data_IF_496677681666
#
_entry.id   IF_496677681666
#
_cell.length_a   1.000
_cell.length_b   1.000
_cell.length_c   1.000
_cell.angle_alpha   90.00
_cell.angle_beta   90.00
_cell.angle_gamma   90.00
#
_symmetry.space_group_name_H-M   'P 1'
#
loop_
_entity.id
_entity.type
_entity.pdbx_description
1 polymer ?
#
# COMPACT_ATOMS: atom_id res chain seq x y z
N UNK A 1 -18.20 16.00 10.04
CA UNK A 1 -17.85 16.35 8.80
C UNK A 1 -17.02 15.08 8.38
N UNK A 2 -17.74 15.59 6.83
CA UNK A 2 -17.67 13.92 5.78
C UNK A 2 -16.22 14.29 5.24
N UNK A 3 -15.70 13.01 4.81
CA UNK A 3 -14.21 13.02 3.82
C UNK A 3 -14.59 13.70 2.97
N UNK A 4 -13.84 15.29 2.67
CA UNK A 4 -13.72 15.70 1.43
C UNK A 4 -12.97 15.08 0.09
N UNK A 5 -13.46 14.43 -0.25
CA UNK A 5 -12.24 13.91 -1.37
C UNK A 5 -11.77 15.13 -2.61
N UNK A 6 -10.65 14.90 -2.92
CA UNK A 6 -10.15 15.60 -4.18
C UNK A 6 -11.08 16.19 -5.12
N UNK A 7 -11.29 17.65 -5.37
CA UNK A 7 -12.23 17.70 -6.48
C UNK A 7 -11.57 17.38 -8.01
N UNK A 8 -11.78 17.55 -8.69
CA UNK A 8 -11.66 17.62 -9.86
C UNK A 8 -10.31 18.32 -10.41
N UNK A 9 -10.66 19.62 -9.75
CA UNK A 9 -9.57 20.88 -10.27
C UNK A 9 -8.05 20.70 -9.27
N UNK A 10 -8.66 19.89 -8.20
CA UNK A 10 -7.19 19.60 -7.50
C UNK A 10 -6.18 18.37 -7.90
N UNK A 11 -7.17 17.80 -8.68
CA UNK A 11 -6.79 16.36 -9.19
C UNK A 11 -5.94 16.89 -10.48
N UNK A 12 -6.41 17.77 -11.06
CA UNK A 12 -5.58 17.91 -12.63
C UNK A 12 -4.68 19.42 -12.28
N UNK A 13 -4.59 20.05 -11.13
CA UNK A 13 -3.65 20.67 -10.63
C UNK A 13 -2.50 19.70 -9.72
N UNK A 14 -2.87 18.73 -9.40
CA UNK A 14 -1.46 17.60 -8.74
C UNK A 14 -0.73 17.26 -10.19
N UNK A 15 -1.76 16.78 -10.76
CA UNK A 15 -0.52 16.09 -12.59
C UNK A 15 -0.32 17.04 -13.14
N UNK A 16 -0.66 18.37 -13.25
CA UNK A 16 0.02 19.08 -14.02
C UNK A 16 1.78 20.03 -13.23
N UNK A 17 0.98 19.57 -11.62
CA UNK A 17 2.65 20.42 -11.09
C UNK A 17 3.31 18.99 -10.76
N UNK A 18 3.08 17.63 -11.34
CA UNK A 18 4.03 16.64 -11.27
C UNK A 18 4.71 16.87 -12.57
N UNK A 19 3.93 17.01 -13.59
CA UNK A 19 4.61 16.90 -15.30
C UNK A 19 5.64 18.44 -15.13
N UNK A 20 5.29 19.60 -14.87
CA UNK A 20 5.79 20.88 -15.02
C UNK A 20 7.72 20.04 -14.06
N UNK A 21 7.51 19.10 -13.17
CA UNK A 21 7.87 19.10 -12.54
C UNK A 21 9.43 17.35 -12.40
N UNK A 22 8.41 16.94 -14.00
CA UNK A 22 9.20 15.50 -14.85
C UNK A 22 8.96 14.56 -13.35
N UNK A 23 7.91 14.64 -12.69
CA UNK A 23 7.47 13.23 -11.60
C UNK A 23 6.10 13.01 -12.28
N UNK A 24 6.41 11.48 -11.99
CA UNK A 24 4.90 10.72 -12.54
C UNK A 24 4.31 10.67 -10.95
N UNK A 25 3.05 10.35 -11.33
CA UNK A 25 1.97 9.87 -10.13
C UNK A 25 1.66 8.75 -10.16
N UNK A 26 1.38 8.10 -8.83
CA UNK A 26 0.93 6.81 -8.91
C UNK A 26 -0.15 6.95 -7.88
N UNK A 27 -0.99 6.61 -7.96
CA UNK A 27 -2.40 6.57 -7.11
C UNK A 27 -2.57 5.32 -6.18
N UNK A 28 -2.89 5.90 -4.97
CA UNK A 28 -3.08 4.46 -4.53
C UNK A 28 -4.18 4.51 -3.87
N UNK A 29 -4.87 3.59 -4.05
CA UNK A 29 -6.77 3.39 -3.63
C UNK A 29 -7.06 2.31 -2.41
N UNK A 30 -7.12 2.29 -1.66
CA UNK A 30 -7.49 1.12 -0.48
C UNK A 30 -8.38 -0.19 -1.06
N UNK A 31 -8.47 -1.12 -1.54
CA UNK A 31 -9.09 -2.06 -1.78
C UNK A 31 -9.05 -3.37 -0.74
N UNK A 32 -8.84 -3.24 -0.04
CA UNK A 32 -9.58 -4.49 0.87
C UNK A 32 -9.40 -4.05 2.77
N UNK A 33 -8.10 -3.50 3.20
CA UNK A 33 -7.78 -2.99 4.73
C UNK A 33 -7.97 -1.56 4.39
N UNK A 34 -8.08 -1.04 5.65
CA UNK A 34 -7.78 0.55 5.45
C UNK A 34 -9.18 1.09 5.04
N UNK A 35 -10.69 0.88 4.86
CA UNK A 35 -11.74 1.06 4.22
C UNK A 35 -12.64 1.95 5.00
N UNK A 36 -12.45 2.28 6.05
CA UNK A 36 -13.31 2.95 7.49
C UNK A 36 -14.00 4.20 6.52
N UNK A 37 -13.51 4.75 5.70
CA UNK A 37 -13.64 6.08 4.71
C UNK A 37 -14.46 5.84 4.16
N UNK A 38 -14.79 4.50 3.89
CA UNK A 38 -16.31 4.31 2.75
C UNK A 38 -17.02 3.52 3.94
N UNK A 39 -16.27 2.66 4.39
CA UNK A 39 -17.36 1.55 5.16
C UNK A 39 -17.99 1.76 6.55
N UNK A 40 -17.35 3.08 7.04
CA UNK A 40 -18.14 3.78 8.05
C UNK A 40 -19.66 4.36 7.45
N UNK A 41 -19.96 4.77 6.26
CA UNK A 41 -21.22 4.95 5.78
C UNK A 41 -22.32 3.42 5.97
N UNK A 42 -23.20 4.17 6.36
CA UNK A 42 -24.41 2.78 6.88
C UNK A 42 -24.55 1.86 5.61
N UNK A 43 -25.02 2.85 4.51
CA UNK A 43 -25.03 2.14 3.37
C UNK A 43 -23.87 1.09 2.54
N UNK A 44 -22.95 1.32 3.23
CA UNK A 44 -22.09 -0.32 2.88
C UNK A 44 -21.59 -0.88 4.02
N UNK A 45 -22.54 -0.75 5.18
CA UNK A 45 -22.09 -1.75 6.44
C UNK A 45 -22.41 -3.20 5.91
N UNK A 46 -23.41 -3.50 5.23
CA UNK A 46 -23.25 -5.21 4.66
C UNK A 46 -22.02 -5.45 3.83
N UNK A 47 -21.35 -4.52 3.54
CA UNK A 47 -19.83 -4.85 2.95
C UNK A 47 -18.33 -5.62 3.56
N UNK A 48 -19.02 -5.13 5.43
CA UNK A 48 -18.20 -5.36 6.34
C UNK A 48 -17.75 -6.88 6.58
N UNK A 49 -16.57 -7.06 6.86
CA UNK A 49 -16.19 -8.47 7.06
C UNK A 49 -16.32 -9.29 8.40
N UNK A 50 -16.41 -7.81 9.04
CA UNK A 50 -17.32 -8.11 10.35
C UNK A 50 -17.84 -6.98 10.74
N UNK A 51 -19.36 -7.16 10.97
CA UNK A 51 -20.54 -5.98 10.81
C UNK A 51 -19.93 -4.39 12.09
N UNK A 52 -19.30 -4.78 13.16
CA UNK A 52 -19.09 -3.74 13.97
C UNK A 52 -17.60 -3.03 13.94
N UNK A 53 -16.76 -3.54 12.69
CA UNK A 53 -15.65 -2.51 12.26
C UNK A 53 -15.56 -2.39 10.67
N UNK A 54 -15.53 -1.20 10.42
CA UNK A 54 -15.50 -0.54 9.36
C UNK A 54 -14.08 -0.80 8.73
N UNK A 55 -13.25 -1.61 9.08
CA UNK A 55 -12.04 -1.76 8.62
C UNK A 55 -11.36 -2.60 7.49
N UNK A 56 -12.31 -3.42 7.01
CA UNK A 56 -12.03 -4.57 5.82
C UNK A 56 -13.37 -4.99 5.23
N UNK A 57 -13.46 -5.08 4.11
CA UNK A 57 -14.49 -5.60 3.24
C UNK A 57 -14.57 -7.27 3.20
N UNK A 58 -16.17 -7.89 3.45
CA UNK A 58 -15.75 -9.10 3.20
C UNK A 58 -15.77 -9.53 1.75
N UNK A 59 -14.75 -9.97 1.35
CA UNK A 59 -14.29 -10.05 -0.10
C UNK A 59 -14.86 -11.41 -0.69
N UNK A 60 -16.07 -12.05 -0.18
CA UNK A 60 -16.62 -12.91 -0.56
C UNK A 60 -18.03 -12.54 -1.55
N UNK A 61 -18.61 -11.19 -0.73
CA UNK A 61 -19.46 -10.53 -0.75
C UNK A 61 -19.92 -10.06 -2.47
N UNK A 62 -20.55 -10.20 -3.65
CA UNK A 62 -20.27 -9.76 -4.75
C UNK A 62 -20.63 -8.37 -5.10
N UNK A 63 -21.01 -7.49 -4.19
CA UNK A 63 -20.93 -6.15 -4.31
C UNK A 63 -19.79 -5.54 -3.82
N UNK A 64 -18.87 -6.12 -3.24
CA UNK A 64 -17.71 -5.63 -2.53
C UNK A 64 -16.43 -5.13 -3.73
N UNK A 65 -16.71 -6.45 -4.62
CA UNK A 65 -15.73 -6.58 -5.86
C UNK A 65 -15.99 -5.38 -6.26
N UNK A 66 -17.80 -5.14 -6.55
CA UNK A 66 -18.15 -4.16 -7.54
C UNK A 66 -17.20 -2.48 -6.96
N UNK A 67 -17.63 -2.53 -5.60
CA UNK A 67 -17.09 -1.25 -4.85
C UNK A 67 -16.22 -0.94 -5.02
N UNK A 68 -15.31 -1.92 -5.11
CA UNK A 68 -13.78 -1.95 -5.25
C UNK A 68 -13.08 -1.19 -6.94
N UNK A 69 -13.50 -1.55 -7.25
CA UNK A 69 -13.44 -1.59 -8.68
C UNK A 69 -13.93 -0.48 -9.01
N UNK A 70 -15.30 0.10 -8.82
CA UNK A 70 -15.56 1.41 -9.46
C UNK A 70 -14.62 2.74 -8.64
N UNK A 71 -13.47 2.29 -7.73
CA UNK A 71 -13.25 3.67 -6.88
C UNK A 71 -12.09 3.11 -7.86
N UNK A 72 -11.75 1.99 -8.05
CA UNK A 72 -10.02 2.25 -9.17
C UNK A 72 -10.30 3.29 -9.82
N UNK A 73 -11.74 2.31 -11.00
CA UNK A 73 -11.95 3.57 -12.28
C UNK A 73 -12.30 4.33 -12.06
N UNK A 74 -12.77 5.35 -11.45
CA UNK A 74 -13.24 6.58 -10.70
C UNK A 74 -11.71 7.89 -10.99
N UNK A 75 -10.99 6.97 -10.05
CA UNK A 75 -9.02 7.48 -10.30
C UNK A 75 -8.63 7.04 -11.22
N UNK A 76 -8.65 6.24 -11.48
CA UNK A 76 -7.60 5.82 -13.13
C UNK A 76 -8.33 6.74 -14.28
N UNK A 77 -9.91 6.76 -14.48
CA UNK A 77 -10.27 7.79 -15.49
C UNK A 77 -9.99 9.41 -15.07
N UNK A 78 -10.17 9.70 -13.84
CA UNK A 78 -9.72 10.86 -13.74
C UNK A 78 -8.29 11.71 -13.84
N UNK A 79 -7.18 11.09 -13.96
CA UNK A 79 -5.86 10.92 -14.66
C UNK A 79 -6.11 11.27 -15.48
N UNK A 80 -5.38 12.87 -16.21
CA UNK A 80 -5.17 13.00 -17.36
C UNK A 80 -4.43 12.00 -18.58
N UNK A 81 -3.21 11.14 -18.39
CA UNK A 81 -2.96 9.82 -19.16
C UNK A 81 -2.93 8.91 -17.99
N UNK A 82 -3.07 7.66 -18.63
CA UNK A 82 -3.29 6.28 -18.19
C UNK A 82 -2.06 6.37 -17.18
N UNK A 83 -1.73 6.32 -16.26
CA UNK A 83 -0.52 5.86 -15.34
C UNK A 83 -0.15 4.60 -15.42
N UNK A 84 1.28 4.69 -15.44
CA UNK A 84 2.07 3.62 -15.44
C UNK A 84 2.02 2.19 -14.59
N UNK A 85 1.86 2.68 -13.06
CA UNK A 85 2.16 1.77 -11.76
C UNK A 85 0.51 2.47 -11.22
N UNK A 86 -0.24 1.93 -10.49
CA UNK A 86 -1.37 1.72 -9.77
C UNK A 86 -1.25 0.93 -8.32
N UNK A 87 -1.23 1.47 -7.16
CA UNK A 87 -1.22 0.99 -6.03
C UNK A 87 -2.70 0.92 -5.26
N UNK A 88 -2.74 -0.52 -5.06
CA UNK A 88 -4.30 -1.08 -4.62
C UNK A 88 -4.07 -1.34 -3.36
N UNK A 89 -3.30 -0.28 -2.51
CA UNK A 89 -3.46 -1.07 -1.07
C UNK A 89 -3.34 -2.58 -0.68
N UNK A 90 -3.87 -3.02 0.10
CA UNK A 90 -4.41 -4.61 0.31
C UNK A 90 -3.53 -4.63 1.66
N UNK A 91 -3.28 -3.84 2.50
CA UNK A 91 -2.46 -3.79 3.62
C UNK A 91 -3.95 -3.98 5.11
N UNK A 92 -2.85 -4.81 5.95
CA UNK A 92 -3.83 -4.72 7.18
C UNK A 92 -4.97 -5.37 7.19
N UNK A 93 -5.72 -6.59 6.64
CA UNK A 93 -6.65 -7.27 6.78
C UNK A 93 -6.55 -7.80 7.72
N UNK A 94 -6.84 -7.78 9.12
CA UNK A 94 -6.58 -8.33 10.47
C UNK A 94 -7.87 -9.52 10.18
N UNK A 95 -8.87 -8.95 10.19
CA UNK A 95 -10.33 -9.42 10.54
C UNK A 95 -11.27 -10.52 9.15
N UNK A 96 -9.98 -10.99 8.45
CA UNK A 96 -10.47 -11.70 6.95
C UNK A 96 -10.92 -13.08 7.47
N UNK A 97 -11.72 -13.42 7.11
CA UNK A 97 -12.38 -15.15 7.15
C UNK A 97 -13.06 -14.93 8.74
N UNK A 98 -13.61 -13.88 9.01
CA UNK A 98 -14.22 -13.88 10.09
C UNK A 98 -15.87 -13.64 9.87
N UNK A 99 -16.57 -13.26 8.63
CA UNK A 99 -18.06 -12.97 8.57
C UNK A 99 -18.54 -14.77 8.34
N UNK A 100 -20.17 -15.02 8.25
CA UNK A 100 -20.36 -16.04 8.28
C UNK A 100 -20.23 -16.70 6.69
N UNK A 101 -19.88 -15.64 5.88
CA UNK A 101 -19.68 -16.44 4.39
C UNK A 101 -18.34 -16.99 4.16
N UNK A 102 -17.34 -15.99 4.74
CA UNK A 102 -16.15 -16.09 5.00
C UNK A 102 -15.66 -16.77 5.54
N UNK A 103 -16.22 -17.75 6.59
CA UNK A 103 -15.91 -18.54 7.79
C UNK A 103 -15.48 -20.02 6.83
N UNK A 104 -16.48 -20.12 5.53
CA UNK A 104 -16.06 -21.59 4.86
C UNK A 104 -15.20 -21.48 4.00
N UNK A 105 -13.95 -20.86 4.24
CA UNK A 105 -12.86 -20.74 3.43
C UNK A 105 -11.87 -21.12 4.25
N UNK A 106 -10.29 -21.21 3.63
CA UNK A 106 -8.85 -20.40 4.11
C UNK A 106 -8.87 -19.36 3.93
N UNK A 107 -8.42 -18.87 4.26
CA UNK A 107 -7.71 -17.20 4.47
C UNK A 107 -6.98 -17.15 3.12
N UNK A 108 -5.49 -17.63 3.10
CA UNK A 108 -5.14 -17.73 1.64
C UNK A 108 -5.49 -17.66 0.91
N UNK A 109 -6.71 -18.56 0.78
CA UNK A 109 -7.50 -18.49 -0.98
C UNK A 109 -8.32 -17.15 -0.98
N UNK A 110 -9.13 -17.06 -0.01
CA UNK A 110 -10.13 -15.91 0.23
C UNK A 110 -9.40 -14.68 -0.24
N UNK A 111 -7.75 -14.25 0.14
CA UNK A 111 -6.90 -13.09 -0.32
C UNK A 111 -6.81 -13.35 -1.62
N UNK A 112 -6.11 -14.49 -1.83
CA UNK A 112 -5.35 -14.21 -3.42
C UNK A 112 -6.80 -14.58 -4.65
N UNK A 113 -8.08 -14.89 -4.01
CA UNK A 113 -9.20 -14.93 -5.13
C UNK A 113 -9.47 -13.28 -4.62
N UNK A 114 -9.61 -12.83 -4.04
CA UNK A 114 -9.94 -11.18 -3.74
C UNK A 114 -8.90 -10.20 -5.08
N UNK A 115 -8.04 -10.52 -4.45
CA UNK A 115 -6.32 -9.91 -5.45
C UNK A 115 -6.44 -10.23 -6.57
N UNK A 116 -6.83 -11.15 -6.92
CA UNK A 116 -6.39 -11.51 -8.82
C UNK A 116 -8.45 -11.03 -9.63
N UNK A 117 -9.12 -11.26 -8.65
CA UNK A 117 -10.61 -10.65 -8.69
C UNK A 117 -10.05 -8.58 -9.40
N UNK A 118 -9.61 -8.01 -8.66
CA UNK A 118 -8.90 -6.67 -8.56
C UNK A 118 -8.10 -6.62 -9.71
N UNK A 119 -6.98 -7.32 -9.69
CA UNK A 119 -6.01 -7.31 -10.66
C UNK A 119 -6.05 -7.84 -11.71
N UNK A 120 -7.58 -8.80 -12.53
CA UNK A 120 -7.57 -8.33 -13.12
C UNK A 120 -8.55 -7.67 -13.74
N UNK A 121 -9.85 -7.43 -13.18
CA UNK A 121 -10.43 -5.68 -13.56
C UNK A 121 -9.38 -5.12 -13.91
N UNK A 122 -8.32 -4.22 -13.28
CA UNK A 122 -7.35 -3.46 -13.76
C UNK A 122 -6.86 -3.81 -15.05
N UNK A 123 -6.10 -5.16 -15.00
CA UNK A 123 -5.57 -5.41 -16.67
C UNK A 123 -6.29 -5.72 -17.50
N UNK A 124 -7.54 -6.04 -17.27
CA UNK A 124 -8.86 -5.97 -18.63
C UNK A 124 -9.27 -4.76 -19.11
N UNK A 125 -9.53 -3.88 -18.11
CA UNK A 125 -10.38 -2.37 -18.29
C UNK A 125 -9.40 -1.50 -18.58
N UNK A 126 -7.76 -1.37 -18.04
CA UNK A 126 -7.17 -0.29 -18.05
C UNK A 126 -5.36 -0.77 -18.49
N UNK A 127 -5.30 -1.44 -19.24
CA UNK A 127 -4.31 -2.31 -20.04
C UNK A 127 -2.78 -1.10 -19.52
N UNK A 128 -1.60 -1.67 -19.93
CA UNK A 128 -0.35 -0.93 -19.44
C UNK A 128 -0.32 -0.50 -18.15
N UNK A 129 -1.32 -0.33 -17.02
CA UNK A 129 -0.88 -0.05 -15.52
C UNK A 129 -0.11 -1.63 -15.51
N UNK A 130 0.87 -1.27 -14.60
CA UNK A 130 1.45 -2.37 -13.60
C UNK A 130 1.15 -2.35 -12.08
N UNK A 131 0.06 -3.14 -12.02
CA UNK A 131 -0.19 -3.33 -10.49
C UNK A 131 0.94 -2.88 -8.86
N UNK A 132 0.71 -2.21 -7.99
CA UNK A 132 1.54 -2.57 -7.17
C UNK A 132 0.67 -2.51 -5.44
N UNK A 133 1.03 -3.78 -4.78
CA UNK A 133 0.49 -3.64 -3.22
C UNK A 133 1.28 -3.79 -2.28
N UNK A 134 1.07 -3.36 -1.04
CA UNK A 134 1.58 -3.45 0.07
C UNK A 134 1.90 -5.35 0.16
N UNK A 135 3.14 -5.36 1.20
CA UNK A 135 3.33 -7.21 1.10
C UNK A 135 3.18 -8.13 2.50
N UNK A 136 2.66 -7.33 3.36
CA UNK A 136 2.38 -7.90 4.43
C UNK A 136 1.34 -8.97 5.30
N UNK A 137 0.22 -8.88 3.66
CA UNK A 137 -0.93 -9.54 3.62
C UNK A 137 -0.27 -11.19 3.08
N UNK A 138 0.62 -10.87 2.51
CA UNK A 138 1.61 -11.72 1.58
C UNK A 138 2.61 -12.62 2.20
N UNK A 139 3.16 -12.13 3.39
CA UNK A 139 3.92 -12.66 4.39
C UNK A 139 3.73 -13.94 5.15
N UNK A 140 2.29 -14.18 5.19
CA UNK A 140 1.83 -15.78 5.70
C UNK A 140 1.44 -16.41 4.44
N UNK A 141 1.18 -16.13 3.65
CA UNK A 141 0.71 -16.88 2.04
C UNK A 141 2.28 -17.83 1.75
N UNK A 142 2.03 -19.38 1.60
CA UNK A 142 3.15 -19.48 0.99
C UNK A 142 3.56 -19.26 -0.46
N UNK A 143 4.74 -20.05 -0.52
CA UNK A 143 5.20 -19.42 -2.14
C UNK A 143 4.10 -20.34 -2.76
N UNK A 144 4.35 -21.54 -2.72
CA UNK A 144 3.12 -22.50 -3.56
C UNK A 144 2.07 -21.84 -4.26
N UNK A 145 1.16 -21.04 -2.95
CA UNK A 145 -0.48 -20.60 -3.01
C UNK A 145 0.33 -19.39 -4.00
N UNK A 146 1.04 -18.36 -4.06
CA UNK A 146 1.03 -17.68 -5.24
C UNK A 146 1.70 -17.90 -6.25
N UNK A 147 3.10 -19.19 -6.55
CA UNK A 147 2.91 -19.28 -7.87
C UNK A 147 1.86 -20.34 -8.52
N UNK A 148 1.19 -20.50 -7.92
CA UNK A 148 -0.28 -21.46 -8.07
C UNK A 148 -1.38 -20.43 -9.39
N UNK A 149 -1.65 -19.48 -7.94
CA UNK A 149 -2.41 -17.97 -8.28
C UNK A 149 -1.63 -17.29 -9.37
N UNK A 150 -0.30 -17.76 -9.32
CA UNK A 150 0.69 -16.68 -10.96
C UNK A 150 0.59 -15.25 -10.43
N UNK A 151 0.31 -14.95 -9.20
CA UNK A 151 0.28 -13.40 -8.47
C UNK A 151 1.54 -12.63 -9.26
N UNK A 152 3.18 -13.25 -9.28
CA UNK A 152 3.68 -12.50 -9.75
C UNK A 152 3.90 -11.88 -11.12
N UNK A 153 3.01 -12.39 -11.90
CA UNK A 153 2.66 -11.96 -13.58
C UNK A 153 1.78 -10.82 -13.67
N UNK A 154 0.93 -10.53 -12.38
CA UNK A 154 -0.24 -9.78 -12.22
C UNK A 154 0.11 -8.00 -11.10
N UNK A 155 1.21 -8.73 -10.09
CA UNK A 155 1.03 -7.06 -9.60
C UNK A 155 3.18 -7.44 -9.04
N UNK A 156 3.57 -5.83 -8.79
CA UNK A 156 4.82 -5.78 -7.70
C UNK A 156 4.64 -5.46 -6.26
N UNK A 157 5.04 -6.60 -5.36
CA UNK A 157 4.86 -6.33 -4.08
C UNK A 157 5.50 -5.28 -3.84
N UNK A 158 5.48 -4.35 -2.68
CA UNK A 158 5.99 -3.26 -1.96
C UNK A 158 6.07 -3.59 -0.58
N UNK A 159 7.35 -4.21 -0.31
CA UNK A 159 7.96 -4.20 0.88
C UNK A 159 7.93 -2.95 2.27
N UNK A 160 7.71 -3.28 2.78
CA UNK A 160 7.70 -2.33 4.13
C UNK A 160 7.95 -2.53 5.47
N UNK A 161 8.65 -1.67 6.15
CA UNK A 161 9.02 -1.81 7.51
C UNK A 161 9.40 -0.73 8.10
N UNK A 162 8.86 -0.19 9.61
CA UNK A 162 9.04 1.26 9.58
C UNK A 162 9.87 1.31 10.85
N UNK A 163 10.45 0.44 11.49
CA UNK A 163 11.51 0.54 13.00
C UNK A 163 12.60 0.73 12.44
N UNK A 164 13.39 1.10 13.12
CA UNK A 164 15.16 2.05 13.19
C UNK A 164 16.04 0.82 13.07
N UNK A 165 17.23 1.04 12.67
CA UNK A 165 18.35 -0.16 12.08
C UNK A 165 18.14 -1.34 13.16
N UNK A 166 18.27 -0.48 14.87
CA UNK A 166 18.55 -1.96 16.12
C UNK A 166 17.24 -2.40 16.37
N UNK A 167 16.25 -2.15 15.17
CA UNK A 167 14.82 -2.99 15.59
C UNK A 167 14.36 -4.02 13.95
N UNK A 168 15.73 -3.31 13.18
CA UNK A 168 15.04 -4.08 11.48
C UNK A 168 15.06 -5.45 11.26
N UNK A 169 13.78 -5.93 11.26
CA UNK A 169 13.44 -7.00 11.39
C UNK A 169 12.23 -7.47 10.29
N UNK A 170 12.80 -7.67 8.77
CA UNK A 170 12.10 -8.58 8.14
C UNK A 170 11.76 -9.75 7.91
N UNK A 171 10.78 -10.47 8.16
CA UNK A 171 10.89 -12.14 8.53
C UNK A 171 11.73 -12.59 7.73
N UNK A 172 12.31 -13.75 8.11
CA UNK A 172 13.33 -14.67 7.49
C UNK A 172 12.94 -15.92 6.24
N UNK A 173 13.58 -15.72 5.00
CA UNK A 173 13.30 -16.15 4.35
C UNK A 173 12.26 -15.46 2.82
N UNK A 174 11.72 -13.92 3.78
CA UNK A 174 10.68 -13.41 2.93
C UNK A 174 11.53 -13.32 1.27
N UNK A 175 12.84 -12.84 1.44
CA UNK A 175 13.49 -12.89 -0.10
C UNK A 175 13.54 -13.52 -0.72
N UNK A 176 13.87 -14.93 -0.34
CA UNK A 176 13.78 -15.98 -1.25
C UNK A 176 12.87 -16.36 -1.45
N UNK A 177 11.91 -16.07 -0.73
CA UNK A 177 10.50 -16.22 -1.27
C UNK A 177 9.95 -15.68 -2.80
N UNK A 178 9.90 -14.03 -2.10
CA UNK A 178 9.72 -12.93 -3.15
C UNK A 178 10.90 -13.15 -4.50
N UNK A 179 12.05 -13.46 -4.39
CA UNK A 179 12.48 -14.19 -5.61
C UNK A 179 12.28 -15.03 -6.45
N UNK A 180 11.71 -16.10 -5.44
CA UNK A 180 11.19 -17.38 -6.39
C UNK A 180 9.57 -17.38 -7.22
N UNK A 181 8.69 -16.13 -6.52
CA UNK A 181 7.47 -15.63 -7.18
C UNK A 181 7.57 -14.44 -7.83
N UNK A 182 8.21 -13.09 -7.61
CA UNK A 182 8.35 -11.92 -8.49
C UNK A 182 8.71 -11.65 -9.05
N UNK A 183 10.59 -11.80 -8.50
CA UNK A 183 11.90 -11.23 -9.45
C UNK A 183 11.83 -9.95 -9.51
N UNK A 184 10.93 -9.12 -9.20
CA UNK A 184 10.81 -7.36 -9.18
C UNK A 184 9.93 -7.08 -7.63
N UNK A 185 10.42 -6.38 -7.25
CA UNK A 185 9.77 -5.55 -6.20
C UNK A 185 10.16 -3.69 -5.68
N UNK A 186 9.30 -3.36 -4.90
CA UNK A 186 9.22 -1.81 -4.66
C UNK A 186 9.48 -2.47 -2.66
N UNK A 187 10.55 -1.14 -2.06
CA UNK A 187 10.64 -1.33 -0.60
C UNK A 187 10.00 -0.03 -0.52
N UNK A 188 9.20 0.08 0.88
CA UNK A 188 8.85 1.30 1.26
C UNK A 188 9.07 1.54 3.10
N UNK A 189 10.03 3.02 3.46
CA UNK A 189 10.26 3.59 4.50
C UNK A 189 9.51 4.55 4.92
N UNK A 190 9.57 4.75 5.98
CA UNK A 190 9.26 6.50 6.31
C UNK A 190 9.95 7.80 6.35
N UNK A 191 9.55 8.91 6.44
CA UNK A 191 9.99 9.98 6.48
C UNK A 191 9.19 10.72 7.88
N UNK A 192 8.36 10.63 8.21
CA UNK A 192 7.01 10.80 9.15
C UNK A 192 5.88 9.72 9.51
N UNK A 193 5.39 9.77 10.65
CA UNK A 193 4.33 8.79 11.21
C UNK A 193 5.61 7.44 11.37
N UNK A 194 4.67 6.17 11.59
CA UNK A 194 4.67 4.90 11.58
C UNK A 194 5.66 4.55 12.91
N UNK A 195 6.01 6.25 14.20
CA UNK A 195 6.69 6.18 15.18
C UNK A 195 6.06 6.28 16.58
N UNK A 196 4.92 6.92 16.08
CA UNK A 196 3.93 6.71 17.20
C UNK A 196 2.10 7.46 17.14
N UNK A 197 1.34 7.12 17.83
CA UNK A 197 -0.42 7.85 17.73
C UNK A 197 -0.04 9.21 18.06
N UNK A 198 -0.52 10.01 17.84
CA UNK A 198 -0.55 11.55 18.20
C UNK A 198 1.04 12.85 18.13
N UNK A 199 1.69 11.72 17.79
CA UNK A 199 3.40 12.73 17.60
C UNK A 199 3.22 13.93 16.83
N UNK A 200 3.74 15.07 17.26
CA UNK A 200 3.69 16.05 16.89
C UNK A 200 5.22 16.63 15.42
N UNK A 201 6.23 15.88 16.19
CA UNK A 201 7.45 16.19 15.41
C UNK A 201 8.28 14.78 14.95
N UNK A 202 8.30 14.57 14.21
CA UNK A 202 8.87 13.31 13.45
C UNK A 202 10.53 12.85 14.02
N UNK A 203 10.63 11.72 14.50
CA UNK A 203 12.04 11.45 14.91
C UNK A 203 12.84 11.19 14.27
N UNK A 204 13.77 12.16 13.93
CA UNK A 204 14.44 12.23 12.82
C UNK A 204 15.64 11.08 12.95
N UNK A 205 16.28 10.80 13.85
CA UNK A 205 17.04 9.67 14.04
C UNK A 205 16.17 8.53 13.34
N UNK A 206 15.25 8.21 14.13
CA UNK A 206 14.82 7.19 13.52
C UNK A 206 14.46 6.94 12.11
N UNK A 207 14.06 7.67 11.58
CA UNK A 207 13.94 7.22 9.65
C UNK A 207 15.01 7.52 9.36
N UNK A 208 16.10 8.02 9.44
CA UNK A 208 17.31 8.09 9.04
C UNK A 208 18.06 6.88 9.07
N UNK A 209 17.98 6.15 10.38
CA UNK A 209 18.55 4.74 10.47
C UNK A 209 17.86 3.82 9.91
N UNK A 210 16.51 3.97 9.87
CA UNK A 210 15.70 3.08 8.77
C UNK A 210 16.16 2.73 7.23
N UNK A 211 16.31 4.44 6.92
CA UNK A 211 16.75 4.23 5.45
C UNK A 211 17.77 3.45 5.32
N UNK A 212 19.39 4.30 5.71
CA UNK A 212 20.34 3.15 5.62
C UNK A 212 20.44 2.28 6.14
N UNK A 213 19.52 1.05 7.01
CA UNK A 213 19.72 0.53 7.03
C UNK A 213 18.50 -0.62 5.65
N UNK A 214 17.67 -0.02 5.07
CA UNK A 214 17.22 -0.26 4.05
C UNK A 214 17.99 -0.34 3.27
N UNK A 215 19.05 0.70 2.40
CA UNK A 215 20.09 0.57 1.62
C UNK A 215 20.98 -0.48 2.06
N UNK A 216 21.36 -0.71 2.92
CA UNK A 216 22.31 -1.66 3.14
C UNK A 216 21.70 -3.16 3.36
N UNK A 217 20.36 -3.55 3.57
CA UNK A 217 19.55 -4.31 3.36
C UNK A 217 19.65 -4.89 1.15
N UNK A 218 18.95 -4.16 0.86
CA UNK A 218 18.71 -4.25 -0.48
C UNK A 218 20.16 -4.10 -1.53
N UNK A 219 21.17 -3.89 -0.77
CA UNK A 219 22.31 -3.84 -1.34
C UNK A 219 23.19 -5.03 -1.67
N UNK A 220 22.85 -6.06 -1.02
CA UNK A 220 22.59 -7.67 -0.40
C UNK A 220 21.78 -8.81 -1.26
N UNK A 221 21.13 -7.82 -1.73
CA UNK A 221 19.90 -8.61 -2.80
C UNK A 221 20.79 -8.91 -4.08
N UNK A 222 20.75 -10.19 -4.18
CA UNK A 222 21.24 -10.29 -5.29
C UNK A 222 20.21 -10.77 -6.70
N UNK A 223 19.54 -11.78 -6.08
CA UNK A 223 18.05 -12.74 -7.17
C UNK A 223 16.73 -11.60 -7.26
N UNK A 224 16.74 -10.11 -6.72
CA UNK A 224 15.53 -9.37 -6.76
C UNK A 224 16.60 -8.62 -7.49
N UNK A 225 15.21 -8.05 -8.91
CA UNK A 225 15.51 -6.45 -8.86
C UNK A 225 14.28 -5.15 -7.86
N UNK A 226 14.97 -4.68 -7.34
CA UNK A 226 14.36 -3.21 -7.02
C UNK A 226 14.20 -2.35 -7.64
N UNK A 227 12.98 -1.79 -7.56
CA UNK A 227 12.52 -0.81 -8.85
C UNK A 227 12.53 0.74 -8.43
N UNK A 228 12.55 0.58 -6.71
CA UNK A 228 12.59 1.80 -6.19
C UNK A 228 12.10 1.84 -4.85
N UNK A 229 12.14 3.12 -3.85
CA UNK A 229 11.96 3.27 -2.64
C UNK A 229 10.92 4.36 -3.03
N UNK A 230 9.33 4.02 -1.91
CA UNK A 230 9.05 4.70 -1.45
C UNK A 230 9.11 5.45 -0.06
N UNK A 231 9.71 6.45 0.20
CA UNK A 231 9.40 7.39 1.77
C UNK A 231 8.06 7.97 2.04
N UNK A 232 7.26 7.08 3.07
CA UNK A 232 6.26 7.30 3.25
C UNK A 232 6.20 8.32 4.11
N UNK A 233 5.05 8.90 4.14
CA UNK A 233 4.73 10.47 4.87
C UNK A 233 3.28 9.95 5.56
N UNK A 234 3.15 9.03 6.53
CA UNK A 234 1.80 8.49 7.11
C UNK A 234 1.40 9.91 8.29
N UNK A 235 -0.29 10.29 8.15
CA UNK A 235 -0.37 11.21 9.16
C UNK A 235 -1.20 10.44 9.83
N UNK A 236 -1.88 9.13 9.81
CA UNK A 236 -2.76 8.62 11.22
C UNK A 236 -2.58 7.16 10.67
N UNK A 237 -2.91 6.48 11.90
CA UNK A 237 -2.77 5.36 11.75
C UNK A 237 -4.20 4.27 11.40
N UNK A 238 -5.43 4.97 11.98
CA UNK A 238 -6.63 4.92 11.41
C UNK A 238 -7.19 5.75 10.94
N UNK A 239 -8.90 5.71 10.29
CA UNK A 239 -9.27 6.88 9.81
C UNK A 239 -10.14 7.49 10.54
N UNK A 240 -10.01 6.73 12.42
CA UNK A 240 -10.92 7.49 13.37
C UNK A 240 -9.74 8.17 13.98
N UNK A 241 -8.12 7.55 14.04
CA UNK A 241 -7.08 8.07 14.69
C UNK A 241 -7.08 9.65 14.55
N UNK A 242 -6.39 10.19 15.68
CA UNK A 242 -5.85 11.96 15.59
C UNK A 242 -4.58 11.66 14.47
N UNK A 243 -4.77 13.18 13.82
CA UNK A 243 -2.99 13.28 13.00
C UNK A 243 -1.90 13.55 13.63
N UNK A 244 -1.07 12.87 13.14
CA UNK A 244 0.70 13.02 13.27
C UNK A 244 1.61 13.29 12.65
N UNK A 245 2.36 14.46 13.17
CA UNK A 245 3.62 14.78 12.20
C UNK A 245 3.23 15.81 11.08
N UNK A 246 2.67 16.74 10.51
CA UNK A 246 2.16 16.83 9.90
C UNK A 246 3.26 17.85 8.56
N UNK A 247 2.97 17.46 7.59
CA UNK A 247 4.40 17.69 6.86
C UNK A 247 5.27 19.08 6.87
N UNK A 248 4.78 20.49 7.22
CA UNK A 248 5.66 21.13 7.75
C UNK A 248 6.66 21.04 8.98
N UNK A 249 6.19 20.49 9.90
CA UNK A 249 7.39 20.24 10.50
C UNK A 249 8.04 18.31 9.98
N UNK A 250 7.50 17.77 9.48
CA UNK A 250 8.15 16.82 8.50
C UNK A 250 9.43 17.13 7.65
N UNK A 251 9.12 18.55 6.89
CA UNK A 251 10.38 18.95 5.96
C UNK A 251 11.47 18.59 6.17
N UNK A 252 12.45 19.03 7.16
CA UNK A 252 13.49 18.60 7.51
C UNK A 252 13.92 17.33 7.54
N UNK A 253 12.98 16.30 8.21
CA UNK A 253 13.04 15.25 7.86
C UNK A 253 13.27 14.53 6.77
N UNK A 254 12.38 14.59 5.70
CA UNK A 254 12.16 14.47 4.25
C UNK A 254 13.32 14.96 3.85
N UNK A 255 13.75 16.02 3.74
CA UNK A 255 15.53 16.35 3.39
C UNK A 255 16.75 15.21 3.83
N UNK A 256 16.59 14.98 4.74
CA UNK A 256 17.08 14.13 4.95
C UNK A 256 17.37 12.53 4.73
N UNK A 257 16.12 12.35 4.52
CA UNK A 257 15.56 11.20 4.20
C UNK A 257 16.02 11.06 2.85
N UNK A 258 15.59 12.20 2.07
CA UNK A 258 15.99 12.38 0.79
C UNK A 258 17.30 12.35 0.58
N UNK A 259 17.99 12.76 1.28
CA UNK A 259 19.47 13.07 0.69
C UNK A 259 20.37 11.16 1.05
N UNK A 260 19.82 10.90 1.75
CA UNK A 260 20.39 9.55 2.51
C UNK A 260 19.56 8.44 1.09
N UNK A 261 18.75 8.63 0.33
CA UNK A 261 18.15 7.65 -0.60
C UNK A 261 19.56 7.94 -1.77
N UNK A 262 19.26 9.25 -1.67
CA UNK A 262 20.02 9.81 -3.58
C UNK A 262 21.49 9.93 -3.14
N UNK A 263 22.35 9.86 -2.28
CA UNK A 263 23.54 9.85 -1.91
C UNK A 263 24.20 9.00 -0.84
N UNK A 264 23.58 8.01 -0.52
CA UNK A 264 23.72 6.56 0.29
C UNK A 264 24.40 7.48 2.17
N UNK A 265 24.68 8.89 1.87
CA UNK A 265 24.63 9.35 3.50
C UNK A 265 24.40 10.76 3.37
N UNK A 266 24.06 11.32 4.62
CA UNK A 266 23.43 12.74 4.97
C UNK A 266 24.77 13.81 5.67
#
# INVERSE_FOLDING_TARGET
PGAVGYKEDEVERIYKLAEENELIVVPLVQTFGHLEFVLRHEKWTYLREVSKYPSSLCPSHPDSLRLVTTMIDQVIEKAPKTPSFFHIGADEVWHIGMCSICSDFERPYLLMNHLLSVLKHIQDKHPGIRPIMWDDMLRTVSADIIKEFQLGKMVDPMVWFYEPAQYFQVPTGLWEKYADCFGKLWIASAFKGATGPCQVLPVIQHHVSNHEQWLSTVSKLDRITILGIAITGWSRYDHYATLCELLPAALPSLALCLKICTTGTY
#
